data_IF_079402654330
#
_entry.id   IF_079402654330
#
_cell.length_a   1.000
_cell.length_b   1.000
_cell.length_c   1.000
_cell.angle_alpha   90.00
_cell.angle_beta   90.00
_cell.angle_gamma   90.00
#
_symmetry.space_group_name_H-M   'P 1'
#
loop_
_entity.id
_entity.type
_entity.pdbx_description
1 polymer ?
#
# COMPACT_ATOMS: atom_id res chain seq x y z
N UNK A 1 -23.48 -11.12 2.15
CA UNK A 1 -23.66 -9.79 2.24
C UNK A 1 -23.85 -8.81 1.06
N UNK A 2 -22.14 -8.65 0.09
CA UNK A 2 -22.17 -7.85 -0.96
C UNK A 2 -22.90 -8.57 -2.13
N UNK A 3 -22.91 -9.81 -2.54
CA UNK A 3 -23.57 -10.30 -3.84
C UNK A 3 -25.05 -10.22 -3.24
N UNK A 4 -25.36 -10.03 -2.39
CA UNK A 4 -27.21 -9.81 -2.08
C UNK A 4 -27.34 -8.71 -1.96
N UNK A 5 -26.73 -7.33 -2.22
CA UNK A 5 -27.01 -6.20 -1.80
C UNK A 5 -27.77 -5.45 -3.19
N UNK A 6 -28.61 -4.28 -2.63
CA UNK A 6 -28.97 -3.74 -4.03
C UNK A 6 -27.96 -2.93 -5.32
N UNK A 7 -26.94 -2.89 -4.66
CA UNK A 7 -26.16 -2.39 -5.99
C UNK A 7 -25.43 -4.00 -7.01
N UNK A 8 -25.46 -5.01 -5.87
CA UNK A 8 -25.49 -6.06 -6.71
C UNK A 8 -26.15 -6.96 -7.94
N UNK A 9 -25.70 -5.40 -9.12
CA UNK A 9 -26.87 -5.58 -9.79
C UNK A 9 -26.21 -7.14 -11.43
N UNK A 10 -26.85 -7.35 -11.81
CA UNK A 10 -26.28 -8.86 -12.43
C UNK A 10 -25.54 -8.02 -14.00
N UNK A 11 -24.41 -8.56 -14.25
CA UNK A 11 -23.98 -7.64 -15.73
C UNK A 11 -24.83 -7.82 -16.80
N UNK A 12 -25.82 -8.81 -17.30
CA UNK A 12 -26.95 -8.68 -17.79
C UNK A 12 -27.74 -7.76 -18.05
N UNK A 13 -27.74 -6.48 -17.14
CA UNK A 13 -28.50 -5.51 -17.31
C UNK A 13 -28.07 -4.58 -17.62
N UNK A 14 -26.84 -4.34 -17.92
CA UNK A 14 -25.65 -3.39 -18.67
C UNK A 14 -25.30 -4.03 -19.83
N UNK A 15 -25.60 -5.06 -20.47
CA UNK A 15 -24.93 -5.87 -21.96
C UNK A 15 -26.04 -6.26 -22.24
N UNK A 16 -26.20 -6.28 -23.60
CA UNK A 16 -27.21 -7.41 -24.29
C UNK A 16 -26.01 -8.26 -24.73
N UNK A 17 -26.96 -10.15 -24.46
CA UNK A 17 -26.89 -10.89 -24.62
C UNK A 17 -26.12 -10.97 -26.55
N UNK A 18 -25.43 -11.78 -26.66
CA UNK A 18 -24.67 -12.11 -28.07
C UNK A 18 -25.95 -12.30 -28.88
N UNK A 19 -26.57 -12.34 -29.98
CA UNK A 19 -27.44 -12.96 -30.81
C UNK A 19 -26.85 -14.49 -31.05
N UNK A 20 -25.96 -14.87 -31.27
CA UNK A 20 -25.02 -16.36 -31.24
C UNK A 20 -24.00 -16.09 -30.03
N UNK A 21 -25.10 -17.10 -28.86
CA UNK A 21 -23.59 -17.25 -27.61
C UNK A 21 -22.49 -18.06 -27.99
N UNK A 22 -22.75 -19.14 -28.57
CA UNK A 22 -21.94 -20.46 -29.19
C UNK A 22 -20.90 -19.90 -29.82
N UNK A 23 -20.90 -19.34 -30.89
CA UNK A 23 -20.36 -18.44 -31.79
C UNK A 23 -19.27 -17.09 -30.86
N UNK A 24 -19.89 -16.34 -30.23
CA UNK A 24 -19.16 -15.16 -29.60
C UNK A 24 -18.40 -16.20 -28.29
N UNK A 25 -18.83 -17.12 -28.05
CA UNK A 25 -18.22 -17.44 -26.78
C UNK A 25 -16.63 -18.91 -27.56
N UNK A 26 -17.28 -19.17 -28.81
CA UNK A 26 -15.89 -19.21 -29.42
C UNK A 26 -14.80 -18.72 -29.99
N UNK A 27 -15.18 -16.93 -30.26
CA UNK A 27 -14.42 -16.07 -30.83
C UNK A 27 -13.43 -15.98 -29.82
N UNK A 28 -14.37 -15.82 -28.55
CA UNK A 28 -13.49 -15.32 -27.40
C UNK A 28 -12.74 -16.19 -27.16
N UNK A 29 -12.62 -17.55 -26.81
CA UNK A 29 -11.47 -18.32 -26.66
C UNK A 29 -10.93 -18.44 -28.04
N UNK A 30 -10.90 -18.25 -29.00
CA UNK A 30 -9.47 -18.00 -30.28
C UNK A 30 -9.01 -17.01 -29.79
N UNK A 31 -9.88 -15.50 -29.50
CA UNK A 31 -9.19 -14.15 -28.99
C UNK A 31 -7.88 -14.86 -28.16
N UNK A 32 -8.57 -15.36 -26.67
CA UNK A 32 -7.93 -15.92 -25.80
C UNK A 32 -6.69 -16.30 -25.74
N UNK A 33 -6.54 -17.75 -26.85
CA UNK A 33 -5.66 -18.41 -27.53
C UNK A 33 -4.74 -17.84 -28.13
N UNK A 34 -4.96 -16.58 -29.16
CA UNK A 34 -4.05 -15.98 -29.61
C UNK A 34 -3.38 -14.56 -28.95
N UNK A 35 -3.51 -14.19 -27.70
CA UNK A 35 -3.58 -13.13 -26.63
C UNK A 35 -2.30 -14.21 -25.83
N UNK A 36 -2.61 -15.38 -25.82
CA UNK A 36 -1.76 -16.38 -24.40
C UNK A 36 -0.68 -16.49 -25.82
N UNK A 37 -0.50 -16.82 -26.75
CA UNK A 37 0.56 -16.76 -27.40
C UNK A 37 1.42 -16.00 -27.83
N UNK A 38 0.79 -14.67 -27.94
CA UNK A 38 1.51 -12.88 -28.46
C UNK A 38 2.11 -13.05 -26.98
N UNK A 39 1.46 -13.48 -25.49
CA UNK A 39 2.00 -13.11 -24.71
C UNK A 39 3.19 -13.75 -23.66
N UNK A 40 3.62 -14.93 -24.41
CA UNK A 40 4.40 -15.77 -24.10
C UNK A 40 5.97 -15.21 -24.45
N UNK A 41 5.86 -14.05 -25.73
CA UNK A 41 7.13 -13.70 -26.27
C UNK A 41 7.50 -12.72 -25.33
N UNK A 42 6.62 -12.19 -24.71
CA UNK A 42 7.14 -10.97 -23.78
C UNK A 42 7.65 -11.06 -22.81
N UNK A 43 8.61 -10.07 -22.26
CA UNK A 43 9.03 -10.05 -20.39
C UNK A 43 8.14 -10.39 -19.65
N UNK A 44 7.00 -10.11 -19.77
CA UNK A 44 6.19 -10.25 -18.65
C UNK A 44 5.79 -11.78 -18.65
N UNK A 45 5.97 -12.62 -19.91
CA UNK A 45 5.59 -14.26 -19.35
C UNK A 45 6.76 -14.75 -19.20
N UNK A 46 8.33 -14.25 -19.27
CA UNK A 46 9.43 -14.79 -18.66
C UNK A 46 9.31 -14.62 -16.72
N UNK A 47 8.77 -13.23 -17.02
CA UNK A 47 8.54 -13.05 -15.62
C UNK A 47 7.46 -13.63 -14.60
N UNK A 48 6.43 -13.98 -15.07
CA UNK A 48 5.12 -15.12 -14.78
C UNK A 48 5.87 -16.41 -14.50
N UNK A 49 6.63 -16.95 -15.43
CA UNK A 49 7.02 -18.12 -15.49
C UNK A 49 8.24 -18.51 -14.11
N UNK A 50 9.22 -17.53 -14.07
CA UNK A 50 10.22 -17.35 -12.88
C UNK A 50 9.48 -17.37 -11.42
N UNK A 51 8.45 -16.67 -11.85
CA UNK A 51 7.54 -16.55 -10.15
C UNK A 51 6.28 -17.80 -10.02
N UNK A 52 6.23 -18.40 -10.85
CA UNK A 52 5.31 -19.55 -10.88
C UNK A 52 6.01 -20.75 -10.46
N UNK A 53 7.50 -20.85 -10.64
CA UNK A 53 8.38 -21.81 -10.32
C UNK A 53 8.63 -21.67 -8.60
N UNK A 54 8.10 -20.83 -7.99
CA UNK A 54 8.43 -20.45 -6.90
C UNK A 54 7.25 -21.58 -5.95
N UNK A 55 6.36 -21.23 -6.82
CA UNK A 55 5.07 -21.78 -5.96
C UNK A 55 4.60 -23.32 -6.33
N UNK A 56 5.00 -24.11 -7.42
CA UNK A 56 5.57 -25.05 -7.52
C UNK A 56 6.46 -25.87 -6.64
N UNK A 57 7.00 -24.97 -5.81
CA UNK A 57 8.23 -25.77 -5.08
C UNK A 57 7.10 -25.61 -3.73
N UNK A 58 6.24 -24.95 -3.72
CA UNK A 58 5.77 -24.75 -2.30
C UNK A 58 4.74 -26.34 -1.59
N UNK A 59 5.54 -26.48 -0.53
CA UNK A 59 4.62 -27.78 0.25
C UNK A 59 3.87 -27.06 1.40
N UNK A 60 2.66 -28.32 1.43
CA UNK A 60 1.98 -27.78 3.06
C UNK A 60 2.75 -28.06 4.29
N UNK A 61 3.73 -28.29 4.36
CA UNK A 61 4.63 -27.75 5.68
C UNK A 61 5.35 -26.24 5.57
N UNK A 62 4.96 -25.78 4.26
CA UNK A 62 5.36 -24.15 4.14
C UNK A 62 4.94 -23.59 4.87
N UNK A 63 3.51 -23.13 4.73
CA UNK A 63 2.22 -23.04 5.26
C UNK A 63 2.02 -22.85 6.92
N UNK A 64 2.30 -21.47 7.38
CA UNK A 64 2.02 -21.49 8.65
C UNK A 64 0.06 -21.30 8.98
N UNK A 65 0.03 -21.97 9.92
CA UNK A 65 -1.30 -21.66 10.46
C UNK A 65 -1.75 -20.72 11.67
N UNK A 66 -2.56 -20.01 11.43
CA UNK A 66 -2.29 -18.57 12.65
C UNK A 66 -3.87 -18.48 12.51
N UNK A 67 -4.37 -18.22 14.03
CA UNK A 67 -5.36 -17.52 14.47
C UNK A 67 -5.46 -16.01 13.85
N UNK A 68 -6.77 -15.95 12.87
CA UNK A 68 -7.34 -14.56 12.36
C UNK A 68 -8.39 -14.11 12.44
N UNK A 69 -8.81 -12.88 12.23
CA UNK A 69 -9.89 -12.37 12.65
C UNK A 69 -10.24 -11.59 11.06
N UNK A 70 -11.31 -11.83 10.03
CA UNK A 70 -11.46 -11.31 9.31
C UNK A 70 -12.36 -10.03 9.46
N UNK A 71 -12.14 -8.86 8.61
CA UNK A 71 -11.93 -7.52 8.64
C UNK A 71 -12.42 -7.13 7.39
N UNK A 72 -13.71 -5.90 7.70
CA UNK A 72 -14.08 -5.58 6.63
C UNK A 72 -15.27 -4.49 6.58
N UNK A 73 -15.81 -3.61 5.42
CA UNK A 73 -16.53 -2.53 5.74
C UNK A 73 -18.29 -3.93 5.53
N UNK A 74 -19.13 -3.00 5.94
CA UNK A 74 -20.55 -2.81 4.67
C UNK A 74 -20.43 -2.39 3.58
N UNK A 75 -21.43 -3.25 2.71
CA UNK A 75 -21.61 -3.00 1.74
C UNK A 75 -22.29 -0.87 1.53
N UNK A 76 -22.91 -0.80 2.93
CA UNK A 76 -23.38 0.36 3.49
C UNK A 76 -22.66 2.08 3.34
N UNK A 77 -21.02 1.35 3.82
CA UNK A 77 -20.42 1.98 3.66
C UNK A 77 -19.74 2.72 2.32
N UNK A 78 -20.36 2.28 1.15
CA UNK A 78 -19.93 2.99 -0.21
C UNK A 78 -21.44 3.84 -0.50
N UNK A 79 -22.34 3.55 0.56
CA UNK A 79 -23.61 4.56 0.21
C UNK A 79 -23.60 6.06 0.76
N UNK A 80 -22.66 5.90 1.48
CA UNK A 80 -22.55 7.12 2.70
C UNK A 80 -23.68 7.07 3.58
N UNK A 81 -24.09 6.12 4.18
CA UNK A 81 -24.87 5.62 5.04
C UNK A 81 -23.57 5.66 6.32
N UNK A 82 -23.80 6.18 7.91
CA UNK A 82 -23.02 6.09 8.70
C UNK A 82 -23.27 4.82 9.40
N UNK A 83 -21.63 4.36 9.36
CA UNK A 83 -21.40 2.90 9.90
C UNK A 83 -21.66 2.63 11.16
N UNK A 84 -22.19 1.51 12.06
CA UNK A 84 -21.74 1.24 12.95
C UNK A 84 -20.55 1.26 13.29
N UNK A 85 -20.01 1.27 14.47
CA UNK A 85 -18.51 0.44 14.80
C UNK A 85 -18.46 -0.62 14.47
N UNK A 86 -19.07 -2.16 14.40
CA UNK A 86 -18.97 -3.08 14.40
C UNK A 86 -19.13 -3.37 13.03
N UNK A 87 -19.64 -2.69 11.65
CA UNK A 87 -19.78 -2.81 10.42
C UNK A 87 -18.73 -1.95 9.60
N UNK A 88 -17.70 -1.34 10.66
CA UNK A 88 -16.09 -0.69 9.83
C UNK A 88 -15.25 -1.34 10.11
N UNK A 89 -14.44 -1.57 8.79
CA UNK A 89 -12.89 -2.10 9.23
C UNK A 89 -12.15 -1.62 10.54
N UNK A 90 -12.28 0.01 10.51
CA UNK A 90 -11.32 0.76 11.17
C UNK A 90 -11.96 0.67 12.50
N UNK A 91 -12.66 -0.35 13.26
CA UNK A 91 -12.71 -0.68 14.79
C UNK A 91 -11.71 -1.51 15.12
N UNK A 92 -11.80 -2.68 14.35
CA UNK A 92 -10.59 -3.82 15.11
C UNK A 92 -9.32 -3.60 14.41
N UNK A 93 -9.42 -2.70 13.51
CA UNK A 93 -7.87 -1.89 13.34
C UNK A 93 -7.44 -1.19 14.22
N UNK A 94 -8.00 -0.11 14.50
CA UNK A 94 -8.04 0.51 15.43
C UNK A 94 -7.43 0.19 16.82
N UNK A 95 -8.33 -0.86 17.23
CA UNK A 95 -8.07 -1.55 18.29
C UNK A 95 -6.69 -2.41 18.58
N UNK A 96 -6.29 -2.92 17.86
CA UNK A 96 -5.12 -3.68 17.44
C UNK A 96 -3.68 -2.76 17.41
N UNK A 97 -4.39 -1.44 16.90
CA UNK A 97 -3.00 -0.48 17.12
C UNK A 97 -2.60 0.38 18.57
N UNK A 98 -4.01 -0.08 19.23
CA UNK A 98 -4.24 0.58 20.89
C UNK A 98 -3.70 -0.32 21.79
N UNK A 99 -3.23 -1.17 21.12
CA UNK A 99 -2.70 -2.31 22.04
C UNK A 99 -1.30 -2.40 21.62
N UNK A 100 -0.99 -1.68 21.01
CA UNK A 100 0.70 -2.05 20.75
C UNK A 100 1.47 -1.66 21.91
N UNK A 101 2.76 -2.12 22.56
CA UNK A 101 3.27 -1.75 23.73
C UNK A 101 4.92 -1.67 23.28
N UNK A 102 5.45 -1.88 21.67
CA UNK A 102 6.50 -1.28 21.48
C UNK A 102 6.67 -0.54 19.84
N UNK A 103 5.94 -1.37 19.45
CA UNK A 103 6.48 -1.08 17.93
C UNK A 103 4.96 -0.96 17.50
N UNK A 104 5.07 -0.69 16.12
CA UNK A 104 3.86 -0.10 15.25
C UNK A 104 4.80 0.53 14.23
N UNK A 105 4.62 -0.67 13.08
CA UNK A 105 4.82 -0.59 11.59
C UNK A 105 3.80 -0.52 11.00
N UNK A 106 3.89 0.55 9.58
CA UNK A 106 2.55 0.82 8.74
C UNK A 106 3.38 0.80 7.52
N UNK A 107 2.71 -0.26 6.46
CA UNK A 107 3.12 -0.57 5.05
C UNK A 107 2.45 -0.09 4.47
N UNK A 108 2.28 1.10 3.56
CA UNK A 108 0.73 1.68 2.25
C UNK A 108 1.43 2.25 1.33
N UNK A 109 1.30 2.59 -0.19
CA UNK A 109 1.73 2.85 -1.02
C UNK A 109 0.50 4.31 -0.31
N UNK A 110 -0.12 4.47 -0.29
CA UNK A 110 -1.07 6.14 0.44
C UNK A 110 -0.85 5.74 1.42
N UNK A 111 -0.01 7.03 1.70
CA UNK A 111 -0.15 7.41 3.42
C UNK A 111 -0.85 8.46 3.79
N UNK A 112 -1.50 9.40 3.68
CA UNK A 112 -2.58 10.67 3.70
C UNK A 112 -2.98 10.36 5.24
N UNK A 113 -2.31 10.67 6.25
CA UNK A 113 -2.57 10.81 7.30
C UNK A 113 -3.60 11.45 8.12
N UNK A 114 -3.95 12.89 7.35
CA UNK A 114 -4.43 13.98 7.87
C UNK A 114 -3.90 14.29 9.55
N UNK A 115 -3.96 15.76 10.02
CA UNK A 115 -4.14 16.07 10.98
C UNK A 115 -4.41 15.01 12.40
N UNK A 116 -5.64 14.32 12.32
CA UNK A 116 -5.73 13.62 13.22
C UNK A 116 -5.43 12.49 13.26
N UNK A 117 -4.87 12.08 12.37
CA UNK A 117 -3.42 10.84 12.30
C UNK A 117 -2.14 10.83 12.58
N UNK A 118 -2.07 12.17 12.29
CA UNK A 118 -0.57 12.75 12.51
C UNK A 118 -0.57 12.64 14.00
N UNK A 119 -1.15 13.79 14.41
CA UNK A 119 -1.50 13.56 16.02
C UNK A 119 -1.65 11.70 17.14
N UNK A 120 -2.44 11.40 16.45
CA UNK A 120 -2.66 9.80 16.70
C UNK A 120 -0.67 8.79 16.74
N UNK A 121 -0.28 9.19 15.59
CA UNK A 121 0.63 8.53 15.28
C UNK A 121 2.12 9.19 16.41
N UNK A 122 2.01 10.69 16.18
CA UNK A 122 2.96 11.37 17.40
C UNK A 122 2.82 11.00 18.52
N UNK A 123 1.59 10.86 19.13
CA UNK A 123 1.23 10.09 20.31
C UNK A 123 1.17 8.63 20.28
N UNK A 124 2.26 7.97 20.05
CA UNK A 124 1.97 7.19 20.28
C UNK A 124 3.68 6.71 20.53
N UNK A 125 4.32 7.10 18.88
CA UNK A 125 6.03 7.75 18.95
C UNK A 125 6.34 8.15 20.37
N UNK A 126 5.53 9.56 21.03
CA UNK A 126 5.65 10.35 22.45
C UNK A 126 5.20 9.36 23.62
N UNK A 127 4.62 8.16 23.48
CA UNK A 127 4.94 7.27 24.83
C UNK A 127 5.48 5.91 24.94
N UNK A 128 6.14 6.28 24.05
CA UNK A 128 7.42 5.39 23.98
C UNK A 128 7.60 3.73 22.39
N UNK A 129 6.56 4.22 22.22
CA UNK A 129 6.36 2.88 20.71
C UNK A 129 7.32 3.53 19.99
N UNK A 130 8.02 2.25 18.94
CA UNK A 130 8.66 2.99 18.04
C UNK A 130 8.19 2.91 16.74
N UNK A 131 7.21 4.04 15.89
CA UNK A 131 6.33 4.15 15.00
C UNK A 131 6.92 4.15 13.69
N UNK A 132 6.89 3.07 13.33
CA UNK A 132 7.63 3.26 11.41
C UNK A 132 6.83 3.52 10.50
N UNK A 133 6.92 4.20 9.44
CA UNK A 133 6.22 3.97 8.66
C UNK A 133 6.94 4.05 6.80
N UNK A 134 6.29 2.77 6.52
CA UNK A 134 7.08 2.65 5.21
C UNK A 134 6.10 3.15 3.75
N UNK A 135 5.88 3.94 2.76
CA UNK A 135 5.18 4.84 1.78
C UNK A 135 6.11 4.99 0.51
N UNK A 136 5.08 5.39 -0.82
CA UNK A 136 5.93 5.64 -1.74
C UNK A 136 6.10 7.23 -1.60
N UNK A 137 7.97 7.45 -2.11
CA UNK A 137 8.04 9.10 -2.42
C UNK A 137 7.08 9.19 -3.94
N UNK A 138 7.91 10.49 -3.96
CA UNK A 138 7.11 11.36 -4.83
C UNK A 138 7.37 10.39 -6.50
N UNK A 139 8.96 9.97 -6.72
CA UNK A 139 8.96 9.47 -7.74
C UNK A 139 8.36 8.35 -7.77
N UNK A 140 8.03 7.22 -7.43
CA UNK A 140 8.00 5.91 -6.95
C UNK A 140 6.19 6.23 -7.23
N UNK A 141 5.45 7.03 -6.35
CA UNK A 141 3.78 6.84 -6.68
C UNK A 141 3.63 6.81 -8.26
N UNK A 142 2.08 5.79 -8.15
CA UNK A 142 1.46 6.47 -9.49
C UNK A 142 0.41 7.27 -9.29
N UNK A 143 0.12 7.89 -8.32
CA UNK A 143 -0.89 8.87 -8.15
C UNK A 143 -0.09 9.94 -7.35
N UNK A 144 0.31 10.95 -8.11
CA UNK A 144 1.26 11.81 -7.63
C UNK A 144 0.18 13.15 -6.50
N UNK A 145 -0.80 12.92 -6.89
CA UNK A 145 -2.08 13.70 -5.74
C UNK A 145 -2.05 13.23 -4.50
N UNK A 146 -2.07 11.85 -4.02
CA UNK A 146 -1.66 11.33 -2.82
C UNK A 146 -0.81 12.06 -2.23
N UNK A 147 0.50 12.02 -2.83
CA UNK A 147 1.53 12.47 -2.21
C UNK A 147 1.18 14.14 -1.66
N UNK A 148 0.16 14.71 -2.45
CA UNK A 148 -0.01 16.33 -1.67
C UNK A 148 -0.75 16.11 -0.53
N UNK A 149 -1.22 14.73 0.22
CA UNK A 149 -1.47 14.57 0.91
C UNK A 149 -0.92 14.34 2.41
N UNK A 150 -0.23 13.50 2.04
CA UNK A 150 1.17 13.04 2.46
C UNK A 150 2.19 14.45 3.02
N UNK A 151 2.71 14.41 2.24
CA UNK A 151 3.73 15.95 1.99
C UNK A 151 4.05 16.84 3.20
N UNK A 152 2.79 17.41 3.74
CA UNK A 152 2.63 18.51 4.86
C UNK A 152 2.71 18.05 5.70
N UNK A 153 2.92 16.63 6.29
CA UNK A 153 2.65 16.33 7.50
C UNK A 153 4.16 15.47 8.07
N UNK A 154 4.53 15.24 7.18
CA UNK A 154 6.47 14.53 7.27
C UNK A 154 7.02 15.62 8.59
N UNK A 155 7.18 16.67 8.82
CA UNK A 155 7.88 17.50 9.57
C UNK A 155 7.11 16.82 11.04
N UNK A 156 5.72 17.32 11.28
CA UNK A 156 5.19 16.72 12.39
C UNK A 156 5.57 15.41 13.29
N UNK A 157 5.28 14.57 11.68
CA UNK A 157 5.84 13.20 12.31
C UNK A 157 7.19 13.19 12.94
N UNK A 158 8.25 13.88 12.46
CA UNK A 158 9.39 13.15 12.47
C UNK A 158 10.19 14.01 13.70
N UNK A 159 9.03 15.26 14.13
CA UNK A 159 9.36 16.04 15.27
C UNK A 159 9.14 15.24 16.40
N UNK A 160 7.83 14.56 16.44
CA UNK A 160 7.25 13.11 17.23
C UNK A 160 7.90 11.88 17.13
N UNK A 161 9.12 11.73 16.89
CA UNK A 161 10.05 10.41 16.60
C UNK A 161 9.70 9.71 15.92
N UNK A 162 8.68 9.86 14.59
CA UNK A 162 7.78 8.70 13.94
C UNK A 162 8.95 8.12 12.66
N UNK A 163 9.39 7.46 12.60
CA UNK A 163 10.49 7.23 11.29
C UNK A 163 9.75 7.24 10.42
N UNK A 164 10.23 7.79 8.96
CA UNK A 164 9.67 7.59 7.50
C UNK A 164 10.61 7.08 6.81
N UNK A 165 10.02 6.20 5.74
CA UNK A 165 10.77 5.83 5.08
C UNK A 165 9.95 5.85 3.67
N UNK A 166 10.78 6.28 2.90
CA UNK A 166 9.66 6.55 1.40
C UNK A 166 10.56 5.89 -0.24
N UNK A 167 9.99 5.01 -0.46
CA UNK A 167 10.45 3.57 -1.90
C UNK A 167 11.35 4.60 -2.63
N UNK A 168 11.68 4.52 -3.03
CA UNK A 168 13.44 4.87 -3.94
C UNK A 168 12.62 4.45 -5.49
N UNK A 169 12.98 5.41 -6.16
CA UNK A 169 12.27 5.09 -7.71
C UNK A 169 13.52 4.47 -8.73
N UNK A 170 14.28 3.93 -8.16
CA UNK A 170 15.47 3.44 -8.76
C UNK A 170 14.76 1.81 -9.42
N UNK A 171 14.11 1.63 -10.32
CA UNK A 171 14.13 0.32 -11.00
C UNK A 171 14.27 -1.30 -10.22
N UNK A 172 14.05 -1.55 -9.36
CA UNK A 172 13.89 -2.87 -8.83
C UNK A 172 13.99 -2.97 -7.63
N UNK A 173 12.77 -3.00 -6.45
CA UNK A 173 12.11 -3.92 -5.63
C UNK A 173 12.41 -5.50 -5.96
N UNK A 174 13.15 -5.93 -5.95
CA UNK A 174 13.54 -7.44 -6.45
C UNK A 174 12.09 -8.13 -5.74
N UNK A 175 11.29 -8.68 -6.68
CA UNK A 175 9.82 -8.81 -6.52
C UNK A 175 8.87 -7.82 -7.34
N UNK A 176 9.28 -7.39 -8.01
CA UNK A 176 8.35 -6.23 -8.69
C UNK A 176 9.29 -5.46 -10.33
N UNK A 177 10.24 -6.29 -10.45
CA UNK A 177 11.09 -5.70 -11.73
C UNK A 177 11.08 -5.90 -13.09
N UNK A 178 10.06 -6.58 -12.63
CA UNK A 178 9.43 -6.81 -14.52
C UNK A 178 7.81 -6.58 -15.18
N UNK A 179 6.88 -5.78 -14.21
CA UNK A 179 5.69 -5.15 -14.56
C UNK A 179 6.41 -3.55 -14.99
N UNK A 180 7.12 -3.83 -16.05
CA UNK A 180 7.22 -2.63 -17.05
C UNK A 180 6.55 -2.93 -18.17
N UNK A 181 4.64 -2.28 -18.06
CA UNK A 181 3.98 -1.73 -19.07
C UNK A 181 4.37 -0.58 -19.22
N UNK A 182 4.22 -0.10 -20.53
CA UNK A 182 4.22 1.16 -21.41
C UNK A 182 4.36 2.32 -20.52
N UNK A 183 3.75 2.47 -19.50
CA UNK A 183 3.46 3.97 -18.68
C UNK A 183 4.77 3.46 -17.69
N UNK A 184 5.54 3.19 -17.67
CA UNK A 184 6.46 3.50 -16.51
C UNK A 184 6.13 3.36 -15.11
N UNK A 185 5.27 2.37 -14.24
CA UNK A 185 4.81 2.30 -13.02
C UNK A 185 5.81 1.13 -12.51
N UNK A 186 7.58 1.28 -12.31
CA UNK A 186 8.44 0.10 -12.13
C UNK A 186 8.32 0.53 -10.49
N UNK A 187 7.94 -0.87 -9.61
CA UNK A 187 8.64 -0.76 -8.12
C UNK A 187 7.48 -0.21 -7.39
N UNK A 188 6.27 0.17 -6.96
CA UNK A 188 5.40 0.64 -6.45
C UNK A 188 4.93 -0.29 -5.46
N UNK A 189 4.93 -0.22 -3.69
CA UNK A 189 4.67 -0.52 -3.01
C UNK A 189 3.19 -0.84 -3.29
N UNK A 190 3.07 -2.28 -3.19
CA UNK A 190 1.63 -2.26 -3.21
C UNK A 190 0.96 -3.52 -2.12
N UNK A 191 1.64 -3.68 -1.17
CA UNK A 191 1.59 -4.23 0.29
C UNK A 191 0.84 -2.86 1.05
N UNK A 192 -0.83 -3.63 1.34
CA UNK A 192 -1.30 -2.78 2.69
C UNK A 192 -1.54 -3.25 3.89
N UNK A 193 -0.74 -3.18 5.06
CA UNK A 193 -0.46 -3.90 6.13
C UNK A 193 -0.26 -2.78 7.17
N UNK A 194 0.06 -3.77 8.42
CA UNK A 194 0.97 -3.21 9.52
C UNK A 194 1.23 -3.92 10.36
N UNK A 195 1.91 -4.11 11.64
CA UNK A 195 2.81 -5.17 12.18
C UNK A 195 2.58 -4.19 13.57
N UNK A 196 2.02 -4.63 14.81
CA UNK A 196 2.06 -4.48 15.90
C UNK A 196 3.16 -5.49 16.67
N UNK A 197 3.84 -4.82 17.60
CA UNK A 197 4.99 -5.24 18.01
C UNK A 197 5.58 -6.87 17.93
N UNK A 198 5.44 -6.89 16.62
CA UNK A 198 5.93 -8.56 15.83
C UNK A 198 4.92 -9.79 16.06
N UNK A 199 3.90 -9.24 16.62
CA UNK A 199 2.71 -9.94 17.00
C UNK A 199 1.79 -10.01 16.28
N UNK A 200 0.81 -9.21 16.02
CA UNK A 200 0.05 -9.18 15.27
C UNK A 200 0.49 -8.69 13.60
N UNK A 201 -0.48 -8.96 12.45
CA UNK A 201 0.11 -8.70 11.34
C UNK A 201 -1.56 -8.37 11.04
N UNK A 202 -1.61 -6.97 10.26
CA UNK A 202 -2.82 -6.82 9.04
C UNK A 202 -2.16 -7.07 7.93
N UNK A 203 -3.03 -7.70 6.97
CA UNK A 203 -2.44 -7.53 5.59
C UNK A 203 -4.26 -7.37 4.98
N UNK A 204 -4.38 -6.25 4.02
CA UNK A 204 -5.92 -6.08 3.37
C UNK A 204 -5.72 -5.04 2.50
N UNK A 205 -6.22 -4.65 2.01
CA UNK A 205 -7.43 -3.51 0.81
C UNK A 205 -6.94 -2.33 1.30
N UNK A 206 -6.82 -2.00 2.39
CA UNK A 206 -7.43 -0.75 3.73
C UNK A 206 -5.44 0.13 3.69
N UNK A 207 -5.67 1.18 2.40
CA UNK A 207 -4.46 2.20 3.12
C UNK A 207 -5.10 3.22 3.85
N UNK A 208 -3.77 3.47 4.08
CA UNK A 208 -3.49 4.64 5.34
C UNK A 208 -4.33 6.18 4.77
N UNK A 209 -5.18 6.02 3.90
CA UNK A 209 -5.62 7.13 3.76
C UNK A 209 -7.29 7.51 4.15
N UNK A 210 -8.01 8.62 3.80
CA UNK A 210 -9.24 9.27 3.80
C UNK A 210 -10.54 8.44 3.07
N UNK A 211 -10.00 8.37 1.70
CA UNK A 211 -10.37 7.25 1.05
C UNK A 211 -11.21 6.02 1.57
N UNK A 212 -9.59 5.00 1.39
CA UNK A 212 -10.20 3.86 2.80
C UNK A 212 -10.94 3.82 3.84
N UNK A 213 -10.65 5.09 4.66
CA UNK A 213 -11.36 4.97 5.87
C UNK A 213 -12.93 5.36 5.22
N UNK A 214 -13.50 6.22 4.72
CA UNK A 214 -14.51 6.83 4.82
C UNK A 214 -15.22 6.52 3.43
N UNK A 215 -14.88 5.97 2.14
CA UNK A 215 -15.64 5.85 1.08
C UNK A 215 -15.24 4.49 0.50
N UNK A 216 -14.26 4.37 0.36
CA UNK A 216 -13.82 2.66 -0.35
C UNK A 216 -14.40 1.70 0.50
N UNK A 217 -15.03 0.57 -0.06
CA UNK A 217 -15.48 -0.69 0.94
C UNK A 217 -14.10 -1.53 1.15
N UNK A 218 -13.32 -1.64 2.40
CA UNK A 218 -12.30 -2.39 2.69
C UNK A 218 -12.46 -3.46 3.20
N UNK A 219 -11.67 -4.62 2.90
CA UNK A 219 -11.66 -6.00 3.46
C UNK A 219 -9.93 -5.92 3.99
N UNK A 220 -10.00 -7.67 4.92
CA UNK A 220 -8.74 -7.53 5.07
C UNK A 220 -8.39 -8.70 6.09
N UNK A 221 -7.01 -9.16 6.95
CA UNK A 221 -7.05 -10.54 7.61
C UNK A 221 -6.40 -9.63 8.53
N UNK A 222 -6.60 -9.59 10.36
CA UNK A 222 -5.53 -9.30 10.81
C UNK A 222 -5.13 -10.77 11.73
N UNK A 223 -4.16 -11.13 11.51
CA UNK A 223 -3.27 -12.04 12.08
C UNK A 223 -2.53 -12.25 13.36
N UNK A 224 -3.02 -13.15 14.56
CA UNK A 224 -2.11 -13.42 15.72
C UNK A 224 -1.33 -14.21 15.34
N UNK A 225 -0.20 -14.01 14.79
CA UNK A 225 1.21 -14.48 14.53
C UNK A 225 2.45 -14.10 14.84
N UNK A 226 3.10 -14.33 16.01
CA UNK A 226 4.66 -13.69 15.93
C UNK A 226 5.34 -14.42 14.96
N UNK A 227 5.06 -15.92 14.91
CA UNK A 227 5.99 -16.56 13.28
C UNK A 227 5.34 -15.93 12.07
N UNK A 228 4.12 -15.41 11.60
CA UNK A 228 4.03 -14.57 10.61
C UNK A 228 4.63 -12.83 10.89
N UNK A 229 4.57 -12.27 11.93
CA UNK A 229 4.77 -11.45 11.72
C UNK A 229 6.47 -11.02 11.84
N UNK A 230 7.30 -11.61 12.54
CA UNK A 230 8.47 -11.15 12.96
C UNK A 230 9.21 -11.37 11.74
N UNK A 231 8.97 -12.46 10.91
CA UNK A 231 10.31 -12.61 9.74
C UNK A 231 9.55 -11.70 8.66
N UNK A 232 8.47 -10.91 8.56
CA UNK A 232 8.31 -9.91 7.98
C UNK A 232 8.60 -8.29 8.22
N UNK A 233 8.36 -8.59 9.61
CA UNK A 233 9.36 -7.20 10.00
C UNK A 233 10.79 -7.06 9.87
N UNK A 234 11.38 -8.57 10.11
CA UNK A 234 12.93 -8.56 10.23
C UNK A 234 13.01 -8.39 8.19
N UNK A 235 12.41 -8.73 7.58
CA UNK A 235 12.56 -8.30 6.62
C UNK A 235 12.39 -6.98 5.64
N UNK A 236 11.34 -6.08 6.34
CA UNK A 236 11.47 -4.54 6.66
C UNK A 236 12.22 -4.02 6.76
N UNK A 237 13.28 -4.60 7.95
CA UNK A 237 14.14 -4.16 8.67
C UNK A 237 15.63 -3.96 7.26
N UNK A 238 15.84 -5.20 7.23
CA UNK A 238 16.95 -5.63 6.53
C UNK A 238 16.68 -5.02 4.95
N UNK A 239 15.65 -4.59 4.76
CA UNK A 239 15.41 -3.89 3.84
C UNK A 239 15.18 -2.36 3.06
N UNK A 240 14.91 -2.01 4.28
CA UNK A 240 14.49 -0.27 4.43
C UNK A 240 15.72 0.31 3.89
N UNK A 241 17.24 0.13 4.02
CA UNK A 241 17.86 0.98 4.00
C UNK A 241 18.16 0.81 2.56
N UNK A 242 18.02 -0.57 1.88
CA UNK A 242 18.67 -0.39 0.43
C UNK A 242 17.49 0.15 -0.52
N UNK A 243 16.46 -0.59 -0.07
CA UNK A 243 14.86 0.30 -1.19
C UNK A 243 14.34 1.67 -0.57
N UNK A 244 15.18 2.27 0.48
CA UNK A 244 14.11 3.56 0.76
C UNK A 244 15.10 5.05 1.16
N UNK A 245 14.61 5.59 0.90
CA UNK A 245 15.05 6.87 1.26
C UNK A 245 14.46 7.55 2.66
N UNK A 246 15.28 7.51 3.80
CA UNK A 246 14.76 7.80 5.21
C UNK A 246 14.74 9.13 5.42
N UNK A 247 13.37 9.54 5.24
CA UNK A 247 13.13 11.14 5.80
C UNK A 247 13.68 11.72 6.95
N UNK A 248 14.16 12.54 7.55
CA UNK A 248 15.16 12.89 8.73
C UNK A 248 14.82 14.52 8.63
N UNK A 249 14.89 15.11 9.65
CA UNK A 249 15.34 16.45 10.30
C UNK A 249 16.51 16.86 10.76
N UNK A 250 17.71 17.29 9.85
CA UNK A 250 18.86 18.00 10.35
C UNK A 250 18.64 18.75 11.36
N UNK A 251 19.98 18.78 12.11
CA UNK A 251 20.18 20.00 13.44
C UNK A 251 19.77 21.30 12.81
N UNK A 252 18.96 21.95 12.19
CA UNK A 252 18.55 22.94 11.28
C UNK A 252 16.95 22.58 11.37
N UNK A 253 16.21 21.23 11.94
CA UNK A 253 15.16 20.88 11.41
C UNK A 253 14.41 21.43 9.96
N UNK A 254 15.58 21.20 9.02
CA UNK A 254 15.08 21.29 7.87
C UNK A 254 15.23 19.59 7.27
N UNK A 255 14.20 19.69 6.43
CA UNK A 255 14.08 17.65 6.09
C UNK A 255 15.08 17.77 4.95
N UNK A 256 15.48 16.40 5.24
CA UNK A 256 16.45 16.00 4.40
C UNK A 256 16.22 14.43 4.17
N UNK A 257 16.68 14.05 2.76
CA UNK A 257 16.88 12.10 3.12
C UNK A 257 18.21 11.13 3.00
N UNK A 258 17.93 10.81 3.84
CA UNK A 258 19.54 9.81 3.77
C UNK A 258 18.96 8.46 2.76
N UNK A 259 19.83 8.42 2.26
CA UNK A 259 19.80 6.93 1.75
C UNK A 259 21.76 6.46 1.18
N UNK A 260 21.28 5.38 0.24
CA UNK A 260 22.35 4.43 -0.38
C UNK A 260 22.83 4.39 -1.85
N UNK A 261 24.17 5.09 -2.02
CA UNK A 261 24.43 4.81 -3.33
C UNK A 261 25.98 4.44 -3.36
N UNK A 262 25.71 3.25 -3.74
CA UNK A 262 26.77 2.30 -4.57
C UNK A 262 27.87 1.87 -2.90
N UNK A 263 27.14 1.73 -1.98
CA UNK A 263 27.37 1.42 -0.50
C UNK A 263 27.93 2.39 0.39
N UNK A 264 27.66 3.87 -0.39
CA UNK A 264 28.24 5.00 0.34
C UNK A 264 26.65 5.85 1.25
N UNK A 265 26.66 6.34 2.37
CA UNK A 265 25.20 7.01 2.54
C UNK A 265 25.34 8.36 2.16
N UNK A 266 24.24 8.51 1.12
CA UNK A 266 24.01 10.45 0.46
C UNK A 266 22.74 10.53 1.18
N UNK A 267 22.97 12.05 1.52
CA UNK A 267 21.87 13.11 2.13
C UNK A 267 21.61 13.80 1.24
N UNK A 268 20.41 13.85 0.85
CA UNK A 268 19.72 14.67 -0.42
C UNK A 268 18.92 15.63 0.21
N UNK A 269 18.89 17.11 0.54
CA UNK A 269 18.69 18.50 0.11
C UNK A 269 17.16 18.41 -0.12
N UNK A 270 16.82 17.57 -1.43
CA UNK A 270 15.19 18.11 -2.47
C UNK A 270 14.63 16.61 -2.15
N UNK A 271 13.78 16.59 -2.57
CA UNK A 271 12.51 15.09 -2.75
C UNK A 271 13.82 14.46 -3.47
N UNK A 272 13.97 13.13 -3.37
CA UNK A 272 14.78 12.26 -4.36
C UNK A 272 14.14 12.12 -5.47
N UNK A 273 15.07 11.91 -6.89
CA UNK A 273 13.94 11.40 -7.63
C UNK A 273 13.12 12.06 -8.25
N UNK A 274 13.15 13.57 -8.19
CA UNK A 274 12.23 14.39 -8.59
C UNK A 274 13.15 15.36 -9.27
N UNK A 275 12.33 15.96 -10.66
CA UNK A 275 12.21 17.57 -10.87
C UNK A 275 11.87 18.46 -10.10
N UNK A 276 12.19 19.95 -10.63
CA UNK A 276 11.55 20.69 -10.47
C UNK A 276 9.64 20.70 -10.69
N UNK A 277 9.83 20.79 -11.58
CA UNK A 277 8.71 20.39 -12.54
C UNK A 277 7.48 19.35 -11.48
N UNK A 278 8.03 18.78 -11.00
CA UNK A 278 6.82 17.55 -10.55
C UNK A 278 6.69 18.19 -8.80
N UNK A 279 7.91 18.48 -8.29
CA UNK A 279 7.67 19.01 -6.82
C UNK A 279 6.58 20.65 -7.21
N UNK A 280 7.11 21.58 -7.96
CA UNK A 280 6.25 22.34 -8.64
C UNK A 280 4.53 21.82 -8.72
N UNK A 281 4.38 20.87 -9.61
CA UNK A 281 2.89 20.37 -9.86
C UNK A 281 2.09 19.91 -8.37
N UNK A 282 2.76 19.34 -7.66
CA UNK A 282 2.62 18.71 -6.08
C UNK A 282 2.60 20.09 -5.52
N UNK A 283 2.76 20.87 -5.43
CA UNK A 283 2.52 22.28 -4.31
C UNK A 283 1.43 22.73 -4.94
N UNK A 284 1.11 23.19 -6.68
CA UNK A 284 0.22 23.58 -6.82
C UNK A 284 -1.37 22.74 -6.27
N UNK A 285 -1.39 21.82 -6.21
CA UNK A 285 -2.26 20.67 -6.29
C UNK A 285 -2.71 20.46 -4.82
N UNK A 286 -1.70 21.43 -4.12
CA UNK A 286 -1.81 20.97 -2.51
C UNK A 286 -3.27 22.14 -1.83
N UNK A 287 -3.57 23.38 -3.10
CA UNK A 287 -4.37 24.22 -2.60
C UNK A 287 -5.54 24.01 -3.47
N UNK A 288 -6.24 22.35 -3.78
CA UNK A 288 -7.03 22.38 -4.39
C UNK A 288 -7.72 21.58 -2.99
N UNK A 289 -9.01 21.53 -2.68
CA UNK A 289 -10.07 21.80 -1.59
C UNK A 289 -10.58 19.96 -1.34
N UNK A 290 -9.62 18.53 -1.98
CA UNK A 290 -9.53 17.50 -2.33
C UNK A 290 -9.22 16.65 -1.02
N UNK A 291 -8.40 16.91 -0.33
CA UNK A 291 -7.86 16.00 1.09
C UNK A 291 -8.55 15.20 1.84
N UNK A 292 -9.89 15.38 1.95
CA UNK A 292 -10.47 14.53 2.89
C UNK A 292 -11.39 13.34 0.94
N UNK A 293 -10.58 13.32 0.13
CA UNK A 293 -11.02 12.48 -1.13
C UNK A 293 -9.65 11.65 -2.13
N UNK A 294 -8.60 12.16 -1.04
CA UNK A 294 -7.74 11.30 -1.84
C UNK A 294 -7.27 10.07 -0.60
#
# INVERSE_FOLDING_TARGET
MYWNDKYAVPVAAFIDAPEDPEKALSEGRERLGRSREEAKETPYADALIRSIKFIDDIDKDDFTWAPYQLVYDSPDKARGEELEADESIRTPLRKAILEAKSEFIVVSPYFVPLKSGTEKLAALSVSGINVVVVTNSLASTNHAIVHTGYAPYRKELLEHGVKLYEIRSDKAVRGTDEWQGENGSGGALHTKGFIVDREVLFVGSFNWDPRSAFINTELGVILYSPELACPLAEGLDSQVGARTYQAFLDENGKLRWRGEENGEEVVLTKEPDTTWWDRFSVNMMRVLPMRGQL
#
